data_IF_550223699829
#
_entry.id   IF_550223699829
#
_cell.length_a   1.000
_cell.length_b   1.000
_cell.length_c   1.000
_cell.angle_alpha   90.00
_cell.angle_beta   90.00
_cell.angle_gamma   90.00
#
_symmetry.space_group_name_H-M   'P 1'
#
loop_
_entity.id
_entity.type
_entity.pdbx_description
1 polymer ?
#
# COMPACT_ATOMS: atom_id res chain seq x y z
N UNK A 1 -0.58 -24.37 -14.67
CA UNK A 1 0.33 -23.99 -13.53
C UNK A 1 -0.18 -23.27 -12.53
N UNK A 2 0.26 -23.50 -11.28
CA UNK A 2 -0.06 -22.57 -10.08
C UNK A 2 0.87 -21.41 -9.98
N UNK A 3 1.85 -21.68 -10.66
CA UNK A 3 3.19 -20.92 -10.79
C UNK A 3 2.64 -19.77 -11.97
N UNK A 4 2.25 -19.84 -12.91
CA UNK A 4 1.47 -19.18 -13.67
C UNK A 4 0.59 -17.67 -13.08
N UNK A 5 0.01 -18.07 -12.17
CA UNK A 5 -1.25 -17.48 -11.49
C UNK A 5 -0.51 -16.43 -10.75
N UNK A 6 0.56 -17.07 -9.95
CA UNK A 6 1.62 -16.30 -9.08
C UNK A 6 1.68 -14.92 -9.71
N UNK A 7 2.94 -15.54 -11.00
CA UNK A 7 3.38 -14.27 -11.74
C UNK A 7 2.76 -13.22 -12.19
N UNK A 8 1.52 -13.97 -12.98
CA UNK A 8 0.53 -12.43 -13.41
C UNK A 8 -0.19 -11.62 -12.19
N UNK A 9 -0.18 -12.05 -11.01
CA UNK A 9 -0.89 -11.29 -9.86
C UNK A 9 0.25 -10.28 -9.52
N UNK A 10 1.72 -10.90 -9.47
CA UNK A 10 3.14 -9.89 -9.30
C UNK A 10 3.23 -8.90 -10.65
N UNK A 11 2.64 -9.22 -11.95
CA UNK A 11 2.60 -8.35 -12.67
C UNK A 11 1.87 -7.76 -12.72
N UNK A 12 0.33 -7.64 -12.66
CA UNK A 12 -0.46 -6.66 -12.37
C UNK A 12 -0.55 -5.76 -11.10
N UNK A 13 0.70 -6.14 -10.19
CA UNK A 13 1.02 -5.41 -8.66
C UNK A 13 1.95 -4.48 -9.50
N UNK A 14 3.20 -4.71 -10.06
CA UNK A 14 4.08 -3.71 -10.14
C UNK A 14 3.19 -2.49 -11.54
N UNK A 15 2.50 -3.16 -12.00
CA UNK A 15 1.76 -2.29 -12.90
C UNK A 15 0.58 -1.11 -12.60
N UNK A 16 0.54 -1.95 -11.07
CA UNK A 16 -0.51 -0.63 -10.42
C UNK A 16 0.48 -0.11 -9.93
N UNK A 17 1.13 0.00 -9.03
CA UNK A 17 2.65 0.60 -8.32
C UNK A 17 3.41 1.79 -9.50
N UNK A 18 3.27 1.11 -10.92
CA UNK A 18 3.74 2.82 -11.69
C UNK A 18 2.71 3.28 -12.00
N UNK A 19 1.34 2.90 -12.16
CA UNK A 19 -0.06 4.18 -12.98
C UNK A 19 0.03 5.00 -11.05
N UNK A 20 0.43 4.12 -10.29
CA UNK A 20 0.04 4.76 -8.61
C UNK A 20 1.59 6.20 -8.74
N UNK A 21 2.50 5.74 -8.84
CA UNK A 21 3.59 6.64 -9.28
C UNK A 21 3.48 7.86 -9.92
N UNK A 22 2.96 7.26 -11.08
CA UNK A 22 2.23 8.33 -12.18
C UNK A 22 1.07 9.44 -11.45
N UNK A 23 0.40 9.46 -10.55
CA UNK A 23 -0.56 10.08 -10.22
C UNK A 23 -1.84 9.61 -10.63
N UNK A 24 -2.04 8.12 -11.63
CA UNK A 24 -2.84 7.73 -12.41
C UNK A 24 -3.62 6.52 -11.52
N UNK A 25 -4.27 7.08 -10.71
CA UNK A 25 -5.37 6.76 -9.94
C UNK A 25 -6.32 5.50 -9.77
N UNK A 26 -6.65 6.44 -11.08
CA UNK A 26 -8.11 4.97 -11.68
C UNK A 26 -7.35 4.17 -12.27
N UNK A 27 -6.53 3.95 -12.84
CA UNK A 27 -5.83 2.56 -13.90
C UNK A 27 -4.90 1.77 -12.47
N UNK A 28 -4.20 2.71 -11.58
CA UNK A 28 -3.93 1.64 -10.67
C UNK A 28 -5.37 0.70 -9.44
N UNK A 29 -6.14 0.96 -9.50
CA UNK A 29 -7.61 1.18 -8.79
C UNK A 29 -7.65 0.00 -9.86
N UNK A 30 -7.62 -0.17 -11.14
CA UNK A 30 -8.31 -1.30 -12.17
C UNK A 30 -7.13 -2.25 -12.31
N UNK A 31 -6.45 -2.17 -12.19
CA UNK A 31 -5.16 -3.41 -11.71
C UNK A 31 -5.35 -4.15 -10.73
N UNK A 32 -5.25 -3.21 -9.27
CA UNK A 32 -5.72 -4.29 -8.04
C UNK A 32 -7.20 -4.55 -7.97
N UNK A 33 -7.83 -4.23 -8.63
CA UNK A 33 -9.33 -5.14 -8.10
C UNK A 33 -8.88 -6.26 -9.40
N UNK A 34 -8.31 -6.12 -10.39
CA UNK A 34 -7.55 -7.93 -11.41
C UNK A 34 -7.26 -8.93 -10.12
N UNK A 35 -6.29 -8.19 -8.61
CA UNK A 35 -6.11 -9.01 -7.29
C UNK A 35 -6.60 -9.52 -7.35
N UNK A 36 -7.39 -8.47 -6.82
CA UNK A 36 -8.19 -8.41 -5.17
C UNK A 36 -9.43 -9.21 -5.53
N UNK A 37 -9.92 -9.34 -6.70
CA UNK A 37 -11.56 -10.46 -7.31
C UNK A 37 -10.83 -11.60 -7.59
N UNK A 38 -9.63 -11.66 -7.53
CA UNK A 38 -9.09 -13.25 -8.29
C UNK A 38 -9.54 -14.22 -7.77
N UNK A 39 -10.09 -15.38 -8.21
CA UNK A 39 -10.68 -16.46 -7.31
C UNK A 39 -9.86 -17.26 -6.83
N UNK A 40 -8.56 -17.12 -6.96
CA UNK A 40 -7.13 -18.19 -6.22
C UNK A 40 -6.46 -17.67 -5.04
N UNK A 41 -7.03 -17.23 -3.89
CA UNK A 41 -6.33 -16.24 -2.92
C UNK A 41 -5.43 -17.10 -2.08
N UNK A 42 -5.54 -18.49 -2.17
CA UNK A 42 -4.56 -18.91 -1.13
C UNK A 42 -2.84 -19.11 -2.37
N UNK A 43 -2.78 -18.37 -3.21
CA UNK A 43 -1.45 -18.35 -4.27
C UNK A 43 -0.62 -16.86 -3.95
N UNK A 44 -0.99 -16.14 -3.00
CA UNK A 44 -0.25 -14.60 -3.28
C UNK A 44 -1.30 -13.91 -1.79
N UNK A 45 -1.51 -14.32 -0.72
CA UNK A 45 -2.44 -13.94 0.19
C UNK A 45 -1.65 -12.53 0.73
N UNK A 46 -0.76 -12.37 1.02
CA UNK A 46 0.54 -11.15 0.93
C UNK A 46 0.50 -10.35 0.13
N UNK A 47 0.36 -10.78 -1.08
CA UNK A 47 -0.03 -9.56 -2.64
C UNK A 47 -1.31 -8.97 -2.57
N UNK A 48 -2.01 -10.07 -1.65
CA UNK A 48 -3.58 -9.67 -1.92
C UNK A 48 -3.66 -8.34 -0.63
N UNK A 49 -2.96 -8.25 0.52
CA UNK A 49 -2.75 -7.64 1.61
C UNK A 49 -2.17 -6.53 1.06
N UNK A 50 -1.68 -6.24 0.55
CA UNK A 50 -0.85 -5.08 -0.19
C UNK A 50 -1.58 -4.35 -1.27
N UNK A 51 -2.25 -5.54 -2.16
CA UNK A 51 -2.93 -4.69 -3.22
C UNK A 51 -3.92 -3.93 -2.61
N UNK A 52 -4.85 -4.40 -1.41
CA UNK A 52 -5.70 -4.10 -0.50
C UNK A 52 -5.35 -2.86 0.15
N UNK A 53 -4.02 -2.48 0.60
CA UNK A 53 -3.96 -1.41 1.45
C UNK A 53 -3.36 -0.36 -0.04
N UNK A 54 -2.82 -0.73 -1.08
CA UNK A 54 -2.40 0.35 -1.96
C UNK A 54 -3.83 0.93 -2.33
N UNK A 55 -4.79 -0.55 -2.54
CA UNK A 55 -6.70 0.27 -3.40
C UNK A 55 -6.92 1.36 -2.52
N UNK A 56 -6.76 1.17 -1.24
CA UNK A 56 -7.29 2.04 -0.50
C UNK A 56 -6.59 3.56 -0.40
N UNK A 57 -5.02 3.57 -0.48
CA UNK A 57 -4.15 4.60 -0.81
C UNK A 57 -4.47 5.42 -2.01
N UNK A 58 -4.70 4.93 -3.18
CA UNK A 58 -5.09 4.95 -4.52
C UNK A 58 -6.64 5.70 -4.55
N UNK A 59 -7.84 5.29 -3.49
CA UNK A 59 -8.92 5.86 -3.59
C UNK A 59 -8.64 6.72 -2.47
N UNK A 60 -7.92 7.11 -1.82
CA UNK A 60 -7.92 8.29 -0.62
C UNK A 60 -6.98 9.28 -2.04
N UNK A 61 -6.70 9.09 -2.75
CA UNK A 61 -5.96 9.88 -3.35
C UNK A 61 -6.42 10.54 -5.13
N UNK A 62 -7.53 9.54 -5.37
CA UNK A 62 -8.23 10.30 -6.41
C UNK A 62 -9.53 11.13 -5.52
N UNK A 63 -9.50 11.05 -4.56
CA UNK A 63 -10.82 12.50 -3.98
C UNK A 63 -11.83 11.72 -4.26
N UNK A 64 -11.96 10.27 -4.67
CA UNK A 64 -13.33 9.68 -4.77
C UNK A 64 -13.82 9.00 -3.41
N UNK A 65 -14.66 10.07 -2.49
CA UNK A 65 -14.94 10.11 -0.93
C UNK A 65 -16.49 8.81 -0.83
N UNK A 66 -17.14 8.71 -2.15
CA UNK A 66 -18.15 7.83 -1.95
C UNK A 66 -18.07 6.14 -1.52
N UNK A 67 -17.04 5.40 -1.42
CA UNK A 67 -16.76 3.90 -1.19
C UNK A 67 -15.29 4.20 -0.27
N UNK A 68 -14.87 5.04 -0.30
CA UNK A 68 -14.10 5.29 0.93
C UNK A 68 -14.17 4.50 2.20
N UNK A 69 -14.95 4.80 2.52
CA UNK A 69 -15.28 4.05 3.92
C UNK A 69 -15.64 2.64 4.35
N UNK A 70 -16.67 2.45 2.71
CA UNK A 70 -16.78 0.79 2.56
C UNK A 70 -15.40 0.04 2.00
N UNK A 71 -14.86 0.26 1.59
CA UNK A 71 -12.93 -0.04 1.20
C UNK A 71 -12.21 -0.07 2.35
N UNK A 72 -12.25 1.02 3.29
CA UNK A 72 -11.90 0.83 4.52
C UNK A 72 -12.66 -0.29 5.15
N UNK A 73 -13.79 -0.42 5.61
CA UNK A 73 -14.00 -1.67 6.37
C UNK A 73 -14.08 -2.98 5.41
N UNK A 74 -13.81 -3.36 3.95
CA UNK A 74 -13.11 -4.43 3.69
C UNK A 74 -12.51 -4.94 3.86
N UNK A 75 -11.04 -4.32 3.46
CA UNK A 75 -9.77 -3.68 3.61
C UNK A 75 -9.35 -4.70 5.23
N UNK A 76 -10.22 -3.90 6.47
CA UNK A 76 -9.71 -4.13 7.63
C UNK A 76 -10.42 -5.63 8.04
N UNK A 77 -11.40 -5.73 7.45
CA UNK A 77 -12.32 -6.90 7.44
C UNK A 77 -11.43 -7.90 7.32
N UNK A 78 -10.64 -8.32 6.24
CA UNK A 78 -10.25 -9.15 5.25
C UNK A 78 -8.69 -9.25 5.48
N UNK A 79 -7.89 -8.10 6.18
CA UNK A 79 -6.30 -8.38 7.23
C UNK A 79 -6.69 -8.85 8.48
N UNK A 80 -7.73 -9.20 9.22
CA UNK A 80 -8.34 -9.02 10.59
C UNK A 80 -8.26 -10.66 10.49
N UNK A 81 -8.34 -11.45 9.12
CA UNK A 81 -8.76 -12.90 9.12
C UNK A 81 -7.52 -13.62 8.17
N UNK A 82 -6.66 -12.90 8.27
CA UNK A 82 -5.34 -13.32 7.63
C UNK A 82 -4.82 -14.79 8.96
N UNK A 83 -4.51 -15.34 8.83
CA UNK A 83 -3.46 -16.11 9.49
C UNK A 83 -2.39 -15.71 9.39
N UNK A 84 -1.25 -16.07 10.10
CA UNK A 84 0.15 -15.70 10.49
C UNK A 84 0.34 -14.00 10.26
N UNK A 85 -0.26 -13.41 10.57
CA UNK A 85 -0.05 -11.77 10.73
C UNK A 85 1.84 -11.64 10.76
N UNK A 86 2.27 -11.27 9.43
CA UNK A 86 3.50 -10.09 9.64
C UNK A 86 3.48 -9.15 10.33
N UNK A 87 4.57 -8.09 10.97
CA UNK A 87 4.68 -7.05 11.50
C UNK A 87 4.58 -6.06 11.39
N UNK A 88 4.33 -5.98 9.83
CA UNK A 88 4.35 -4.65 8.65
C UNK A 88 2.89 -4.87 8.26
N UNK A 89 1.78 -6.08 8.47
CA UNK A 89 0.43 -6.07 7.90
C UNK A 89 -0.24 -5.96 9.35
N UNK A 90 0.08 -6.00 10.74
CA UNK A 90 -0.28 -5.61 11.93
C UNK A 90 -0.10 -4.13 12.14
N UNK A 91 0.96 -3.70 11.52
CA UNK A 91 1.00 -2.30 11.43
C UNK A 91 -0.02 -1.32 10.13
N UNK A 92 -0.23 -2.36 9.15
CA UNK A 92 -1.27 -1.46 8.46
C UNK A 92 -2.79 -1.97 9.21
N UNK A 93 -2.98 -2.90 9.90
CA UNK A 93 -4.04 -3.09 10.72
C UNK A 93 -4.25 -1.89 11.30
N UNK A 94 -3.58 -1.98 12.44
CA UNK A 94 -3.48 -0.42 13.02
C UNK A 94 -3.63 1.07 12.56
N UNK A 95 -2.64 0.39 11.37
CA UNK A 95 -2.75 2.47 10.98
C UNK A 95 -4.17 2.37 10.40
N UNK A 96 -4.87 1.65 9.78
CA UNK A 96 -5.98 1.97 8.54
C UNK A 96 -6.95 2.39 9.62
N UNK A 97 -6.87 1.40 10.98
CA UNK A 97 -7.85 1.95 12.32
C UNK A 97 -7.87 3.21 12.59
N UNK A 98 -6.43 3.23 12.89
CA UNK A 98 -6.24 4.50 13.38
C UNK A 98 -6.85 6.08 12.12
N UNK A 99 -6.51 5.52 10.76
CA UNK A 99 -7.18 6.74 10.19
C UNK A 99 -8.32 7.01 9.82
N UNK A 100 -8.92 5.80 10.24
CA UNK A 100 -10.76 5.88 10.38
C UNK A 100 -11.25 7.24 10.75
N UNK A 101 -11.17 7.21 11.90
CA UNK A 101 -11.09 8.57 13.26
C UNK A 101 -10.18 9.78 13.04
N UNK A 102 -9.80 10.20 11.78
CA UNK A 102 -9.01 10.93 12.00
C UNK A 102 -9.18 12.17 11.11
N UNK A 103 -9.17 13.71 11.74
CA UNK A 103 -9.67 14.54 11.42
C UNK A 103 -8.58 15.32 9.82
N UNK A 104 -9.00 16.55 9.38
CA UNK A 104 -7.99 16.52 8.19
C UNK A 104 -6.70 17.53 8.41
N UNK A 105 -6.92 17.85 9.97
CA UNK A 105 -5.75 19.12 9.99
C UNK A 105 -5.15 17.85 10.98
N UNK A 106 -5.04 16.53 11.45
CA UNK A 106 -4.33 15.77 12.18
C UNK A 106 -3.77 14.80 11.30
N UNK A 107 -4.60 14.80 10.16
CA UNK A 107 -3.36 13.48 8.98
C UNK A 107 -2.45 13.52 8.80
N UNK A 108 -2.25 14.52 8.66
CA UNK A 108 0.10 14.73 8.22
C UNK A 108 0.60 14.12 9.85
N UNK A 109 -0.01 14.53 10.89
CA UNK A 109 0.91 13.99 11.66
C UNK A 109 0.56 12.34 11.96
N UNK A 110 -0.14 11.80 11.58
CA UNK A 110 -0.62 10.41 11.66
C UNK A 110 0.25 9.94 10.77
N UNK A 111 0.53 10.28 9.23
CA UNK A 111 1.19 9.78 8.47
C UNK A 111 2.65 9.88 8.65
N UNK A 112 3.15 10.79 9.36
CA UNK A 112 4.29 10.86 10.11
C UNK A 112 4.27 9.96 11.45
N UNK A 113 3.84 9.51 12.23
CA UNK A 113 3.84 7.99 12.86
C UNK A 113 3.41 6.56 12.34
N UNK A 114 2.77 6.43 11.31
CA UNK A 114 2.86 5.41 10.03
C UNK A 114 4.25 5.47 10.38
N UNK A 115 4.54 6.61 9.30
CA UNK A 115 6.28 6.52 8.38
C UNK A 115 7.11 6.21 9.61
N UNK A 116 6.88 6.55 10.57
CA UNK A 116 8.10 6.18 11.91
C UNK A 116 8.41 4.80 12.22
N UNK A 117 6.81 3.97 12.37
CA UNK A 117 6.27 2.80 12.57
C UNK A 117 7.31 2.22 11.60
N UNK A 118 6.76 2.32 10.17
CA UNK A 118 6.66 1.18 9.29
C UNK A 118 8.48 1.40 8.84
N UNK A 119 9.15 2.43 8.96
CA UNK A 119 10.48 2.39 8.82
C UNK A 119 11.45 1.49 9.68
N UNK A 120 11.39 1.14 10.49
CA UNK A 120 12.02 0.17 11.34
C UNK A 120 11.69 -0.95 10.87
N UNK A 121 10.89 -1.65 9.59
CA UNK A 121 10.94 -2.85 9.03
C UNK A 121 11.33 -2.84 7.83
N UNK A 122 12.31 -1.59 7.47
CA UNK A 122 13.05 -1.31 6.26
C UNK A 122 14.01 -2.39 5.82
N UNK A 123 14.82 -2.27 7.34
CA UNK A 123 16.08 -2.83 7.41
C UNK A 123 16.10 -4.70 7.70
N UNK A 124 14.60 -4.52 8.01
CA UNK A 124 14.08 -6.27 8.77
C UNK A 124 14.16 -7.10 8.04
N UNK A 125 15.21 -8.26 8.57
CA UNK A 125 16.27 -9.34 7.48
C UNK A 125 15.00 -9.64 7.04
N UNK A 126 13.58 -10.40 7.63
CA UNK A 126 12.19 -11.13 7.40
C UNK A 126 11.36 -10.44 6.65
N UNK A 127 11.54 -8.86 6.72
CA UNK A 127 10.32 -7.92 6.35
C UNK A 127 10.48 -7.19 5.48
N UNK A 128 12.07 -6.97 4.86
CA UNK A 128 12.52 -6.56 3.72
C UNK A 128 11.52 -7.04 2.45
N UNK A 129 11.38 -7.89 2.13
CA UNK A 129 10.30 -8.25 1.04
C UNK A 129 9.24 -7.53 0.61
N UNK A 130 8.77 -7.09 2.15
CA UNK A 130 7.31 -6.69 1.96
C UNK A 130 7.15 -4.80 1.24
N UNK A 131 8.39 -4.69 1.78
CA UNK A 131 9.30 -3.21 0.96
C UNK A 131 9.37 -3.23 -0.18
N UNK A 132 10.34 -4.41 -0.74
CA UNK A 132 10.16 -4.72 -2.55
C UNK A 132 8.72 -4.59 -3.09
N UNK A 133 7.71 -4.29 -2.41
CA UNK A 133 6.69 -4.29 -3.54
C UNK A 133 5.57 -3.14 -3.57
N UNK A 134 5.64 -2.19 -2.43
CA UNK A 134 5.24 -0.71 -2.01
C UNK A 134 6.20 0.37 -1.64
N UNK A 135 6.41 0.73 -2.41
CA UNK A 135 7.30 1.79 -1.57
C UNK A 135 6.48 3.26 -0.88
N UNK A 136 5.66 2.44 0.31
CA UNK A 136 4.65 3.31 1.04
C UNK A 136 5.53 4.36 1.64
N UNK A 137 6.46 3.88 2.21
CA UNK A 137 7.47 5.21 2.48
C UNK A 137 7.61 6.28 1.52
N UNK A 138 8.26 5.94 0.47
CA UNK A 138 8.05 7.35 0.15
C UNK A 138 6.96 7.64 -0.27
N UNK A 139 5.86 7.21 -0.45
CA UNK A 139 4.19 7.79 -0.40
C UNK A 139 4.11 8.69 0.24
N UNK A 140 4.00 7.81 2.11
CA UNK A 140 4.00 8.77 3.15
C UNK A 140 4.83 9.90 3.20
N UNK A 141 6.13 10.04 2.89
CA UNK A 141 6.99 10.90 2.83
C UNK A 141 7.05 11.96 2.10
N UNK A 142 6.17 11.62 0.57
CA UNK A 142 5.69 12.62 -0.17
C UNK A 142 4.56 13.16 0.06
N UNK A 143 3.42 12.69 0.84
CA UNK A 143 2.57 13.51 1.74
C UNK A 143 3.49 14.68 3.28
N UNK A 144 4.09 13.95 3.65
CA UNK A 144 4.55 14.56 4.59
C UNK A 144 5.65 16.02 3.72
N UNK A 145 6.04 16.21 3.09
CA UNK A 145 7.10 16.94 2.76
C UNK A 145 6.32 17.45 1.35
N UNK A 146 4.73 17.37 1.13
CA UNK A 146 4.02 17.94 0.06
C UNK A 146 4.68 17.72 -1.47
N UNK A 147 5.25 16.81 -1.42
CA UNK A 147 5.76 16.67 -2.58
C UNK A 147 5.27 15.35 -3.47
N UNK A 148 5.21 15.28 -4.89
CA UNK A 148 5.01 14.12 -5.77
C UNK A 148 5.82 12.79 -5.46
N UNK A 149 5.65 11.75 -5.20
CA UNK A 149 6.33 10.35 -5.07
C UNK A 149 6.86 10.64 -6.03
N UNK A 150 7.09 10.76 -7.40
CA UNK A 150 7.41 10.65 -8.09
C UNK A 150 8.78 11.68 -7.89
N UNK A 151 8.98 12.60 -7.10
CA UNK A 151 9.95 13.38 -6.77
C UNK A 151 10.81 12.90 -5.84
N UNK A 152 9.93 12.28 -4.59
CA UNK A 152 10.72 11.21 -3.52
C UNK A 152 11.35 10.66 -4.33
N UNK A 153 11.29 9.71 -5.34
CA UNK A 153 11.98 8.72 -5.70
C UNK A 153 13.08 8.74 -6.41
N UNK A 154 12.80 9.82 -7.02
CA UNK A 154 14.10 10.37 -7.87
C UNK A 154 15.31 11.26 -6.80
N UNK A 155 15.30 11.75 -5.33
CA UNK A 155 15.83 11.99 -4.15
C UNK A 155 16.55 11.03 -4.48
N UNK A 156 15.80 9.85 -3.51
CA UNK A 156 16.16 8.60 -3.24
C UNK A 156 17.20 7.87 -4.48
N UNK A 157 16.68 7.78 -5.22
CA UNK A 157 17.80 7.88 -6.41
C UNK A 157 18.85 8.20 -6.55
N UNK A 158 19.03 9.29 -6.43
CA UNK A 158 20.15 10.25 -6.66
C UNK A 158 21.19 10.26 -5.06
N UNK A 159 20.74 9.58 -4.00
CA UNK A 159 21.42 9.88 -3.28
C UNK A 159 21.94 8.09 -2.76
N UNK A 160 21.66 7.06 -2.90
CA UNK A 160 21.67 5.87 -3.15
C UNK A 160 22.95 6.15 -4.21
N UNK A 161 23.01 6.59 -5.39
CA UNK A 161 23.85 6.61 -6.79
C UNK A 161 25.36 7.60 -6.32
N UNK A 162 25.30 8.20 -4.87
CA UNK A 162 26.20 9.44 -4.59
C UNK A 162 26.79 7.81 -3.73
#
# INVERSE_FOLDING_TARGET
>A
DLLDNHHIVVFYYKIACLYFGMGKNSECIFYLNKIINSKNLHVAEDLQCFARVLSLIAHYESGLDYHLEMQFKDTYRFLIKMENLQEVQKEFISSIKALGDVYPHQIKNEFKKIYDRLKVFENHPYEKRTFLYLDILSWLESKIQNKTVSQIIQEKFKEYAK
#
